data_IF_752441692557
#
_entry.id   IF_752441692557
#
_cell.length_a   1.000
_cell.length_b   1.000
_cell.length_c   1.000
_cell.angle_alpha   90.00
_cell.angle_beta   90.00
_cell.angle_gamma   90.00
#
_symmetry.space_group_name_H-M   'P 1'
#
loop_
_entity.id
_entity.type
_entity.pdbx_description
1 polymer ?
#
# COMPACT_ATOMS: atom_id res chain seq x y z
N UNK A 1 -12.87 -42.89 6.91
CA UNK A 1 -11.94 -42.12 6.30
C UNK A 1 -10.48 -42.01 6.61
N UNK A 2 -9.51 -42.64 6.06
CA UNK A 2 -8.55 -42.60 6.36
C UNK A 2 -7.54 -41.90 6.73
N UNK A 3 -6.67 -42.00 7.47
CA UNK A 3 -5.77 -40.92 7.71
C UNK A 3 -5.22 -40.06 6.65
N UNK A 4 -4.63 -40.78 6.30
CA UNK A 4 -4.49 -40.11 4.39
C UNK A 4 -5.20 -39.01 3.40
N UNK A 5 -6.43 -39.64 3.95
CA UNK A 5 -7.35 -38.62 3.30
C UNK A 5 -7.76 -37.38 3.96
N UNK A 6 -7.62 -37.34 5.30
CA UNK A 6 -7.76 -36.21 5.87
C UNK A 6 -6.66 -35.38 5.34
N UNK A 7 -5.77 -35.63 5.38
CA UNK A 7 -4.56 -35.35 5.31
C UNK A 7 -4.55 -34.55 4.36
N UNK A 8 -5.18 -34.49 2.77
CA UNK A 8 -5.17 -34.46 1.65
C UNK A 8 -5.86 -33.81 1.78
N UNK A 9 -7.10 -33.59 2.09
CA UNK A 9 -8.15 -32.86 2.74
C UNK A 9 -8.07 -31.41 3.17
N UNK A 10 -7.41 -32.03 4.06
CA UNK A 10 -6.69 -30.60 5.09
C UNK A 10 -5.72 -29.64 4.34
N UNK A 11 -4.57 -30.46 3.35
CA UNK A 11 -3.70 -29.42 2.60
C UNK A 11 -4.74 -28.93 1.60
N UNK A 12 -5.28 -29.69 0.55
CA UNK A 12 -6.44 -28.87 -0.21
C UNK A 12 -6.64 -27.41 0.49
N UNK A 13 -7.69 -27.42 1.48
CA UNK A 13 -8.35 -26.54 2.19
C UNK A 13 -7.61 -25.48 2.58
N UNK A 14 -6.13 -25.59 3.17
CA UNK A 14 -5.04 -24.47 3.19
C UNK A 14 -5.24 -23.66 2.17
N UNK A 15 -4.88 -24.36 1.19
CA UNK A 15 -4.36 -24.21 -0.52
C UNK A 15 -5.24 -22.75 -0.77
N UNK A 16 -6.84 -23.70 -0.77
CA UNK A 16 -7.94 -22.27 -1.15
C UNK A 16 -8.11 -21.50 -0.67
N UNK A 17 -7.69 -21.25 1.11
CA UNK A 17 -8.13 -20.17 1.65
C UNK A 17 -6.79 -19.28 1.43
N UNK A 18 -5.92 -19.44 1.26
CA UNK A 18 -4.83 -18.97 0.45
C UNK A 18 -5.40 -18.41 -0.59
N UNK A 19 -5.45 -19.06 -1.37
CA UNK A 19 -5.97 -18.63 -2.69
C UNK A 19 -7.27 -16.92 -3.04
N UNK A 20 -8.12 -17.04 -2.21
CA UNK A 20 -8.78 -16.46 -1.66
C UNK A 20 -8.71 -15.04 -1.12
N UNK A 21 -7.64 -15.25 -0.69
CA UNK A 21 -6.86 -13.80 0.36
C UNK A 21 -6.22 -12.83 -0.99
N UNK A 22 -5.19 -13.71 -1.90
CA UNK A 22 -4.57 -12.56 -2.77
C UNK A 22 -5.45 -12.48 -3.95
N UNK A 23 -6.65 -13.10 -4.65
CA UNK A 23 -7.75 -12.42 -5.27
C UNK A 23 -8.06 -11.48 -4.76
N UNK A 24 -8.37 -11.32 -3.39
CA UNK A 24 -9.28 -10.53 -2.62
C UNK A 24 -8.34 -8.70 -3.16
N UNK A 25 -7.57 -9.11 -2.64
CA UNK A 25 -6.53 -8.10 -2.71
C UNK A 25 -6.35 -7.49 -3.89
N UNK A 26 -5.97 -7.59 -5.28
CA UNK A 26 -5.84 -7.40 -6.49
C UNK A 26 -7.42 -6.95 -7.02
N UNK A 27 -8.50 -7.46 -6.78
CA UNK A 27 -9.94 -7.04 -6.94
C UNK A 27 -10.40 -5.55 -6.22
N UNK A 28 -9.62 -5.25 -5.11
CA UNK A 28 -9.81 -4.03 -4.18
C UNK A 28 -8.93 -3.09 -4.78
N UNK A 29 -7.67 -3.48 -5.45
CA UNK A 29 -6.58 -2.79 -6.47
C UNK A 29 -7.53 -2.15 -7.26
N UNK A 30 -7.71 -3.19 -7.94
CA UNK A 30 -8.04 -3.07 -9.43
C UNK A 30 -9.47 -2.12 -9.37
N UNK A 31 -10.37 -2.12 -8.41
CA UNK A 31 -11.51 -1.42 -8.19
C UNK A 31 -11.31 -0.04 -8.21
N UNK A 32 -10.15 0.44 -7.65
CA UNK A 32 -10.06 1.99 -7.22
C UNK A 32 -8.51 2.65 -8.06
N UNK A 33 -8.05 1.65 -8.31
CA UNK A 33 -6.88 2.51 -8.66
C UNK A 33 -6.74 1.41 -10.47
N UNK A 34 -5.64 2.79 -10.98
CA UNK A 34 -5.44 2.34 -12.64
C UNK A 34 -3.72 1.99 -12.14
N UNK A 35 -3.12 0.55 -12.70
CA UNK A 35 -2.02 0.39 -13.10
C UNK A 35 -1.20 0.59 -14.41
N UNK A 36 -2.00 1.24 -14.91
CA UNK A 36 -1.37 1.82 -16.23
C UNK A 36 -1.32 3.37 -16.15
N UNK A 37 -1.54 3.88 -14.81
CA UNK A 37 -1.24 5.11 -14.95
C UNK A 37 -0.06 4.93 -13.30
N UNK A 38 0.99 4.36 -13.63
CA UNK A 38 2.04 4.95 -12.52
C UNK A 38 2.00 6.40 -12.57
N UNK A 39 2.63 7.08 -11.04
CA UNK A 39 2.87 8.13 -10.54
C UNK A 39 4.28 8.07 -10.28
N UNK A 40 4.59 9.68 -10.22
CA UNK A 40 5.89 9.62 -9.33
C UNK A 40 6.23 11.27 -8.90
N UNK A 41 5.62 11.53 -8.12
CA UNK A 41 5.36 12.86 -7.23
C UNK A 41 6.20 13.29 -6.13
N UNK A 42 6.73 14.30 -6.50
CA UNK A 42 7.80 15.17 -5.15
C UNK A 42 6.50 16.10 -4.62
N UNK A 43 6.48 15.79 -3.32
CA UNK A 43 5.57 16.64 -2.86
C UNK A 43 5.89 16.84 -0.95
N UNK A 44 5.58 17.27 -0.39
CA UNK A 44 5.71 17.56 1.23
C UNK A 44 4.05 16.86 2.44
N UNK A 45 5.12 16.15 2.52
CA UNK A 45 3.91 15.40 3.89
C UNK A 45 3.44 15.85 5.33
N UNK A 46 2.14 16.24 4.91
CA UNK A 46 1.08 17.29 5.74
C UNK A 46 0.46 16.75 7.08
N UNK A 47 0.20 15.27 6.52
CA UNK A 47 -0.50 14.48 7.82
C UNK A 47 -0.79 13.16 7.62
N UNK A 48 -0.96 12.25 8.48
CA UNK A 48 -0.77 11.03 8.64
C UNK A 48 -2.25 10.56 9.51
N UNK A 49 -2.72 9.60 8.60
CA UNK A 49 -4.43 9.05 9.16
C UNK A 49 -3.77 7.51 9.37
N UNK A 50 -3.33 6.85 10.71
CA UNK A 50 -3.14 5.40 10.61
C UNK A 50 -4.45 5.02 11.15
N UNK A 51 -5.02 4.54 10.27
CA UNK A 51 -5.82 3.43 10.40
C UNK A 51 -6.51 2.18 9.57
N UNK A 52 -6.81 1.13 10.30
CA UNK A 52 -6.64 0.30 9.57
C UNK A 52 -8.30 0.02 8.86
N UNK A 53 -8.33 -0.81 7.32
CA UNK A 53 -7.18 -1.79 7.04
C UNK A 53 -6.51 -0.68 6.25
N UNK A 54 -6.75 0.37 5.90
CA UNK A 54 -5.38 1.23 4.90
C UNK A 54 -5.16 2.81 5.82
N UNK A 55 -4.06 2.80 5.89
CA UNK A 55 -3.91 3.94 6.57
C UNK A 55 -3.67 5.45 5.19
N UNK A 56 -3.37 6.29 5.40
CA UNK A 56 -3.78 7.33 4.40
C UNK A 56 -2.57 9.09 4.68
N UNK A 57 -1.98 9.15 3.67
CA UNK A 57 -0.90 10.17 3.98
C UNK A 57 -1.51 11.59 3.08
N UNK A 58 -1.73 12.45 3.54
CA UNK A 58 -1.99 13.35 3.36
C UNK A 58 -0.70 14.30 3.20
N UNK A 59 -0.96 15.20 1.31
CA UNK A 59 0.34 15.37 0.62
C UNK A 59 0.06 16.56 -0.15
N UNK A 60 1.15 18.03 -0.22
CA UNK A 60 1.37 18.81 -0.96
C UNK A 60 1.99 18.64 -1.82
N UNK A 61 1.20 18.27 -3.18
CA UNK A 61 2.07 18.03 -4.83
C UNK A 61 1.50 19.53 -5.50
N UNK A 62 2.60 20.21 -5.74
CA UNK A 62 2.31 21.34 -6.89
C UNK A 62 1.51 22.53 -6.46
N UNK A 63 1.22 22.42 -5.00
CA UNK A 63 0.49 23.46 -4.28
C UNK A 63 -1.39 22.47 -4.34
N UNK A 64 -1.29 21.20 -4.85
CA UNK A 64 -2.71 21.04 -4.31
C UNK A 64 -2.26 19.94 -3.38
N UNK A 65 -3.63 19.45 -2.50
CA UNK A 65 -3.64 18.59 -1.89
C UNK A 65 -4.05 17.00 -2.37
N UNK A 66 -3.27 15.99 -1.99
CA UNK A 66 -3.57 15.24 -2.09
C UNK A 66 -3.37 13.67 -1.26
N UNK A 67 -4.14 12.80 -1.73
CA UNK A 67 -4.55 11.92 -0.41
C UNK A 67 -3.53 10.27 -1.01
N UNK A 68 -2.48 9.76 -0.40
CA UNK A 68 -1.83 8.43 -0.60
C UNK A 68 -2.20 7.62 -0.04
N UNK A 69 -3.15 6.57 -0.29
CA UNK A 69 -3.39 5.12 0.56
C UNK A 69 -2.03 4.32 0.78
N UNK A 70 -1.75 3.89 2.18
CA UNK A 70 -1.01 3.24 2.39
C UNK A 70 -1.45 1.63 2.88
N UNK A 71 -0.53 0.99 3.51
CA UNK A 71 -1.25 -0.16 4.07
C UNK A 71 -1.81 0.09 5.84
N UNK A 72 -2.13 -0.88 6.44
CA UNK A 72 -2.21 -0.89 7.81
C UNK A 72 -0.89 -0.22 8.82
N UNK A 73 -1.53 0.28 10.09
CA UNK A 73 -0.55 0.71 10.52
C UNK A 73 0.81 -0.53 10.68
N UNK A 74 -0.02 -1.07 11.17
CA UNK A 74 1.16 -2.70 11.55
C UNK A 74 2.07 -2.64 10.04
N UNK A 75 1.58 -2.78 8.90
CA UNK A 75 2.71 -2.59 7.60
C UNK A 75 3.67 -1.87 7.62
N UNK A 76 3.03 -0.64 7.91
CA UNK A 76 3.94 0.20 7.91
C UNK A 76 4.69 0.52 8.52
N UNK A 77 4.50 0.41 9.93
CA UNK A 77 5.59 0.02 10.93
C UNK A 77 6.69 -0.64 10.62
N UNK A 78 5.99 -2.08 10.34
CA UNK A 78 7.03 -3.05 9.86
C UNK A 78 8.16 -2.99 8.69
N UNK A 79 7.64 -1.98 7.65
CA UNK A 79 8.37 -1.72 6.70
C UNK A 79 9.43 -0.48 6.97
N UNK A 80 9.69 0.22 8.37
CA UNK A 80 10.47 1.35 9.06
C UNK A 80 9.48 2.67 8.45
N UNK A 81 7.89 2.59 7.82
CA UNK A 81 7.39 4.05 7.88
C UNK A 81 7.30 4.32 9.07
N UNK A 82 7.56 5.47 10.14
CA UNK A 82 7.05 5.52 11.07
C UNK A 82 7.06 7.56 11.26
N UNK A 83 6.54 7.90 12.23
CA UNK A 83 6.95 9.39 12.72
C UNK A 83 8.18 9.87 12.36
N UNK A 84 9.38 8.74 13.23
CA UNK A 84 10.52 9.10 13.29
C UNK A 84 11.03 9.49 11.79
N UNK A 85 10.96 8.21 10.57
CA UNK A 85 11.44 7.70 9.25
C UNK A 85 10.76 9.17 8.75
N UNK A 86 9.90 9.44 8.59
CA UNK A 86 9.15 10.32 8.16
C UNK A 86 8.75 11.15 8.69
N UNK A 87 8.76 12.34 9.29
CA UNK A 87 8.70 13.26 9.93
C UNK A 87 7.00 14.12 9.14
N UNK A 88 5.92 14.78 9.60
CA UNK A 88 5.44 15.33 9.23
C UNK A 88 5.76 16.73 8.65
N UNK A 89 6.12 17.39 7.96
CA UNK A 89 6.70 18.38 6.61
C UNK A 89 7.93 18.01 5.95
N UNK A 90 8.28 16.20 5.72
CA UNK A 90 9.55 16.10 5.40
C UNK A 90 8.52 16.16 3.49
N UNK A 91 10.04 16.87 2.68
CA UNK A 91 9.37 16.75 1.36
C UNK A 91 10.68 15.26 0.76
N UNK A 92 9.59 14.62 0.16
CA UNK A 92 9.70 13.20 -0.39
C UNK A 92 9.29 12.79 -1.38
N UNK A 93 9.61 11.78 -2.38
CA UNK A 93 9.09 11.51 -3.68
C UNK A 93 7.92 10.24 -2.88
N UNK A 94 6.73 10.35 -3.74
CA UNK A 94 6.14 8.54 -4.09
C UNK A 94 5.78 8.31 -5.00
N UNK A 95 5.83 6.88 -4.95
CA UNK A 95 5.78 6.05 -6.30
C UNK A 95 4.50 5.54 -5.87
N UNK A 96 3.33 5.64 -7.11
CA UNK A 96 2.54 4.96 -7.05
C UNK A 96 1.55 4.49 -8.00
N UNK A 97 0.55 4.37 -7.93
CA UNK A 97 -0.92 4.61 -9.78
C UNK A 97 -1.86 5.40 -8.47
N UNK A 98 -2.53 6.23 -9.91
CA UNK A 98 -3.73 7.33 -9.96
C UNK A 98 -5.15 6.28 -9.37
N UNK A 99 -5.83 7.03 -8.75
CA UNK A 99 -7.22 6.13 -8.75
C UNK A 99 -8.04 6.39 -9.97
N UNK A 100 -8.92 5.52 -10.19
CA UNK A 100 -9.34 5.93 -11.27
C UNK A 100 -10.88 6.83 -11.73
N UNK A 101 -11.25 7.09 -10.71
CA UNK A 101 -11.72 8.35 -10.22
C UNK A 101 -11.83 10.25 -10.55
N UNK A 102 -10.73 9.86 -11.11
CA UNK A 102 -10.30 11.29 -11.30
C UNK A 102 -9.78 12.30 -10.29
N UNK A 103 -9.87 12.00 -8.83
CA UNK A 103 -9.28 12.85 -7.87
C UNK A 103 -7.77 12.74 -7.90
N UNK A 104 -7.67 13.56 -6.50
CA UNK A 104 -6.14 13.84 -6.39
C UNK A 104 -5.77 12.94 -5.30
N UNK A 105 -5.94 11.37 -5.71
CA UNK A 105 -5.82 10.49 -4.68
C UNK A 105 -5.31 9.43 -5.41
N UNK A 106 -4.23 8.53 -4.49
CA UNK A 106 -3.12 7.36 -5.41
C UNK A 106 -3.22 6.81 -4.23
N UNK A 107 -2.95 4.84 -4.30
CA UNK A 107 -2.29 4.30 -3.77
C UNK A 107 -0.84 3.77 -3.89
N UNK A 108 -0.01 4.88 -2.92
CA UNK A 108 1.37 4.42 -3.12
C UNK A 108 1.96 3.10 -2.99
N UNK A 109 2.94 2.91 -3.28
CA UNK A 109 3.78 1.91 -3.15
C UNK A 109 5.10 2.30 -2.65
N UNK A 110 5.80 3.09 -2.97
CA UNK A 110 6.56 3.72 -1.89
C UNK A 110 7.20 4.97 -1.65
N UNK A 111 7.89 5.56 -0.71
CA UNK A 111 8.74 6.90 -0.43
C UNK A 111 9.79 7.01 -0.86
N UNK A 112 10.15 7.87 -1.48
CA UNK A 112 11.76 8.24 -1.90
C UNK A 112 12.31 9.27 -0.98
N UNK A 113 13.37 8.84 0.18
CA UNK A 113 13.48 9.74 1.09
C UNK A 113 14.79 11.08 0.28
N UNK A 114 15.38 11.83 0.78
CA UNK A 114 16.25 12.84 0.41
C UNK A 114 17.12 12.27 -0.09
N UNK A 115 17.89 11.61 1.30
CA UNK A 115 19.53 10.14 1.04
C UNK A 115 18.92 9.24 -0.17
N UNK A 116 18.06 9.38 -0.66
CA UNK A 116 17.64 8.44 -1.80
C UNK A 116 16.99 6.58 -1.23
N UNK A 117 16.86 6.66 0.17
CA UNK A 117 15.98 5.61 0.36
C UNK A 117 14.88 5.23 0.63
N UNK A 118 14.45 4.16 0.65
CA UNK A 118 13.22 3.67 -0.18
C UNK A 118 12.52 2.72 0.46
N UNK A 119 11.11 3.19 1.00
CA UNK A 119 10.30 3.49 1.76
C UNK A 119 9.08 2.09 1.26
N UNK A 120 9.01 1.12 1.64
CA UNK A 120 7.61 0.67 1.34
C UNK A 120 6.62 0.80 1.98
N UNK A 121 5.06 0.83 1.15
CA UNK A 121 3.62 1.74 2.50
C UNK A 121 2.97 0.56 2.56
N UNK A 122 3.39 -0.83 1.91
CA UNK A 122 2.69 -1.91 1.85
C UNK A 122 1.01 -1.93 1.56
N UNK A 123 0.21 -1.80 1.80
CA UNK A 123 -1.14 -2.28 1.33
C UNK A 123 -0.86 -3.13 0.09
N UNK A 124 -2.09 -2.40 -1.10
CA UNK A 124 -2.83 -2.74 -2.06
C UNK A 124 -2.04 -2.91 -3.32
N UNK A 125 -1.19 -2.00 -3.41
CA UNK A 125 -0.27 -1.66 -4.71
C UNK A 125 0.78 -2.80 -4.87
N UNK A 126 0.44 -2.82 -6.03
CA UNK A 126 1.83 -4.23 -6.87
C UNK A 126 3.16 -3.60 -6.48
N UNK A 127 4.10 -4.74 -6.26
CA UNK A 127 5.24 -5.05 -6.01
C UNK A 127 5.70 -4.68 -4.76
N UNK A 128 5.01 -4.78 -3.84
CA UNK A 128 5.44 -4.75 -2.55
C UNK A 128 6.09 -5.94 -2.15
N UNK A 129 7.07 -5.81 -0.69
CA UNK A 129 7.86 -6.98 -0.27
C UNK A 129 6.76 -7.59 0.10
N UNK A 130 7.01 -8.90 0.28
CA UNK A 130 6.22 -9.87 0.88
C UNK A 130 6.73 -10.06 2.00
#
# INVERSE_FOLDING_TARGET
>A
MTRRTALIAAIVAVALVGAGRVARAHHAFAAEFDVNKPIKFEGKLIKWDMVNPHSWFHMEIKGEKWMIEGGSPNQLIRQGVTSKTVPIGTTLIVEGYLAKDGTNKAVGRNFILADGSRLFLGGSAPGQPK
#
